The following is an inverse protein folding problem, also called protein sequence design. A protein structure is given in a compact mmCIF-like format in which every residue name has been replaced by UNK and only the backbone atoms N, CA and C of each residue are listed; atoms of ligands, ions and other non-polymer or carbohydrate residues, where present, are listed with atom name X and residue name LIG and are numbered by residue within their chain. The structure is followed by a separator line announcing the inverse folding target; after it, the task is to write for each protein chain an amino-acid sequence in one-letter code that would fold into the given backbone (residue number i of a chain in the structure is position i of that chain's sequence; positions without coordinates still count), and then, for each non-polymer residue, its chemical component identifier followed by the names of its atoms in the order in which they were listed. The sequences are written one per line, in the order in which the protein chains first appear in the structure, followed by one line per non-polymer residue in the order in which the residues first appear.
data_IF_302613796139
#
_entry.id   IF_302613796139
#
_cell.length_a   1.000
_cell.length_b   1.000
_cell.length_c   1.000
_cell.angle_alpha   90.00
_cell.angle_beta   90.00
_cell.angle_gamma   90.00
#
_symmetry.space_group_name_H-M   'P 1'
#
loop_
_entity.id
_entity.type
_entity.pdbx_description
1 polymer ?
#
# COMPACT_ATOMS: atom_id res chain seq x y z
N UNK A 1 24.70 -34.76 -9.02
CA UNK A 1 24.41 -33.47 -7.69
C UNK A 1 23.47 -32.23 -8.06
N UNK A 2 23.69 -31.73 -9.61
CA UNK A 2 22.73 -30.69 -9.66
C UNK A 2 21.21 -30.83 -10.24
N UNK A 3 21.00 -32.45 -10.33
CA UNK A 3 19.63 -32.83 -10.80
C UNK A 3 18.76 -32.89 -9.67
N UNK A 4 19.38 -32.99 -8.33
CA UNK A 4 18.45 -33.42 -7.21
C UNK A 4 18.17 -32.25 -6.54
N UNK A 5 18.85 -30.83 -6.67
CA UNK A 5 18.57 -29.71 -6.15
C UNK A 5 17.32 -29.00 -7.22
N UNK A 6 17.58 -29.46 -8.28
CA UNK A 6 16.12 -28.90 -9.63
C UNK A 6 14.90 -29.33 -9.20
N UNK A 7 15.46 -30.78 -8.23
CA UNK A 7 13.82 -31.45 -8.20
C UNK A 7 13.45 -30.79 -6.64
N UNK A 8 13.92 -30.45 -5.71
CA UNK A 8 14.07 -29.98 -4.65
C UNK A 8 13.30 -28.84 -4.73
N UNK A 9 13.72 -28.00 -5.87
CA UNK A 9 13.10 -26.42 -5.90
C UNK A 9 11.96 -26.71 -7.01
N UNK A 10 11.50 -27.49 -7.76
CA UNK A 10 10.10 -27.78 -8.08
C UNK A 10 9.30 -28.60 -7.17
N UNK A 11 10.10 -29.45 -6.18
CA UNK A 11 8.64 -29.45 -5.09
C UNK A 11 8.33 -28.12 -3.86
N UNK A 12 9.45 -27.75 -3.89
CA UNK A 12 9.56 -26.84 -2.94
C UNK A 12 8.39 -25.45 -3.42
N UNK A 13 8.50 -25.24 -5.03
CA UNK A 13 7.49 -24.38 -5.60
C UNK A 13 6.09 -24.81 -5.61
N UNK A 14 5.62 -26.30 -5.51
CA UNK A 14 4.83 -26.79 -5.96
C UNK A 14 3.74 -27.09 -4.27
N UNK A 15 4.45 -27.15 -3.65
CA UNK A 15 4.09 -27.03 -2.06
C UNK A 15 3.78 -25.62 -1.49
N UNK A 16 4.36 -25.03 -1.98
CA UNK A 16 4.17 -23.36 -1.70
C UNK A 16 3.01 -22.97 -2.36
N UNK A 17 3.36 -23.46 -3.60
CA UNK A 17 1.68 -22.91 -4.66
C UNK A 17 0.04 -24.02 -3.84
N UNK A 18 0.38 -25.01 -3.72
CA UNK A 18 -0.63 -25.62 -3.23
C UNK A 18 -0.95 -25.08 -1.93
N UNK A 19 -0.29 -24.32 -0.71
CA UNK A 19 -0.62 -23.70 0.85
C UNK A 19 -1.27 -22.21 0.09
N UNK A 20 -0.68 -21.34 -0.79
CA UNK A 20 -1.55 -20.24 -0.88
C UNK A 20 -3.05 -20.63 -1.51
N UNK A 21 -3.00 -21.69 -2.41
CA UNK A 21 -4.33 -21.95 -2.76
C UNK A 21 -5.23 -22.39 -1.83
N UNK A 22 -4.89 -23.05 -0.79
CA UNK A 22 -5.61 -23.31 0.32
C UNK A 22 -6.07 -22.17 1.54
N UNK A 23 -4.68 -21.68 1.79
CA UNK A 23 -4.85 -20.37 2.23
C UNK A 23 -6.24 -19.13 1.83
N UNK A 24 -5.81 -18.90 0.76
CA UNK A 24 -6.46 -18.18 -0.37
C UNK A 24 -7.77 -18.14 -0.95
N UNK A 25 -8.33 -19.64 -0.87
CA UNK A 25 -9.40 -20.46 -1.45
C UNK A 25 -10.20 -20.34 -0.36
N UNK A 26 -11.00 -19.22 0.07
CA UNK A 26 -12.46 -18.71 0.79
C UNK A 26 -13.54 -18.14 -0.51
N UNK A 27 -14.29 -19.38 -0.37
CA UNK A 27 -15.16 -19.79 -0.98
C UNK A 27 -16.42 -18.37 -1.09
N UNK A 28 -16.19 -17.56 0.11
CA UNK A 28 -17.35 -16.59 0.39
C UNK A 28 -16.34 -15.15 0.24
N UNK A 29 -15.37 -15.06 -0.79
CA UNK A 29 -14.80 -14.19 -1.20
C UNK A 29 -15.28 -13.66 -2.02
N UNK A 30 -16.02 -14.48 -3.26
CA UNK A 30 -16.97 -13.81 -4.39
C UNK A 30 -17.82 -12.84 -3.96
N UNK A 31 -18.48 -13.72 -3.08
CA UNK A 31 -20.08 -13.06 -2.41
C UNK A 31 -19.77 -11.69 -1.52
N UNK A 32 -18.79 -11.76 -1.49
CA UNK A 32 -18.34 -10.58 -0.52
C UNK A 32 -17.74 -9.21 -1.16
N UNK A 33 -17.10 -9.84 -2.76
CA UNK A 33 -16.42 -8.60 -3.51
C UNK A 33 -17.47 -8.16 -3.92
N UNK A 34 -18.64 -8.58 -4.24
CA UNK A 34 -19.75 -8.39 -5.33
C UNK A 34 -20.56 -7.50 -4.54
N UNK A 35 -21.07 -7.72 -2.93
CA UNK A 35 -21.41 -6.73 -2.19
C UNK A 35 -20.69 -5.69 -2.18
N UNK A 36 -19.08 -5.51 -1.73
CA UNK A 36 -18.07 -4.73 -1.79
C UNK A 36 -18.53 -3.30 -3.05
N UNK A 37 -18.48 -4.10 -4.27
CA UNK A 37 -18.76 -3.81 -5.53
C UNK A 37 -19.80 -2.81 -5.32
N UNK A 38 -21.63 -3.41 -5.29
CA UNK A 38 -22.61 -2.79 -5.69
C UNK A 38 -22.77 -1.55 -4.55
N UNK A 39 -21.98 -1.44 -3.45
CA UNK A 39 -21.99 -0.56 -2.37
C UNK A 39 -20.83 0.50 -2.94
N UNK A 40 -20.05 0.37 -3.79
CA UNK A 40 -18.88 1.47 -3.63
C UNK A 40 -19.81 2.52 -4.72
N UNK A 41 -20.23 3.44 -3.87
CA UNK A 41 -19.84 4.72 -4.22
C UNK A 41 -18.06 5.18 -4.28
N UNK A 42 -17.41 4.86 -5.10
CA UNK A 42 -15.94 4.66 -4.94
C UNK A 42 -15.59 6.04 -4.87
N UNK A 43 -15.77 6.76 -3.56
CA UNK A 43 -15.52 8.37 -4.02
C UNK A 43 -13.90 8.68 -3.48
N UNK A 44 -13.51 9.10 -3.98
CA UNK A 44 -11.52 9.80 -3.38
C UNK A 44 -11.78 10.23 -2.51
N UNK A 45 -13.30 10.86 -1.81
CA UNK A 45 -12.99 11.18 -0.42
C UNK A 45 -12.93 10.16 0.38
N UNK A 46 -12.90 8.74 0.71
CA UNK A 46 -12.88 7.93 1.34
C UNK A 46 -11.01 7.33 1.78
N UNK A 47 -10.51 7.92 0.76
CA UNK A 47 -9.02 7.68 0.81
C UNK A 47 -8.18 8.61 2.00
N UNK A 48 -7.48 7.93 2.70
CA UNK A 48 -6.60 8.93 3.61
C UNK A 48 -5.19 8.39 3.62
N UNK A 49 -4.03 9.77 3.48
CA UNK A 49 -2.88 9.45 3.34
C UNK A 49 -1.94 9.50 4.67
N UNK A 50 -1.55 8.62 4.96
CA UNK A 50 -0.10 8.78 6.23
C UNK A 50 0.82 9.18 5.58
N UNK A 51 1.66 10.69 5.62
CA UNK A 51 3.23 10.24 4.96
C UNK A 51 3.85 10.38 6.52
N UNK A 52 4.93 9.58 6.55
CA UNK A 52 5.82 9.64 7.32
C UNK A 52 7.16 10.18 6.73
N UNK A 53 8.06 11.42 7.29
CA UNK A 53 9.13 11.29 7.43
C UNK A 53 9.99 12.35 8.16
N UNK A 54 11.53 12.90 7.52
CA UNK A 54 12.28 13.67 8.56
C UNK A 54 11.76 15.35 8.10
N UNK A 55 11.98 16.20 8.88
CA UNK A 55 12.02 17.45 8.97
C UNK A 55 12.94 17.81 7.91
N UNK A 56 14.18 17.73 8.06
CA UNK A 56 15.14 18.10 7.50
C UNK A 56 15.29 17.65 6.36
N UNK A 57 14.45 16.20 5.45
CA UNK A 57 15.18 15.98 3.75
C UNK A 57 13.33 16.49 3.69
N UNK A 58 12.23 16.63 4.25
CA UNK A 58 11.01 16.82 3.46
C UNK A 58 11.07 18.00 2.53
N UNK A 59 11.76 19.27 2.23
CA UNK A 59 11.90 20.02 1.45
C UNK A 59 12.58 19.48 -0.06
N UNK A 60 13.21 18.27 0.20
CA UNK A 60 13.31 17.26 -1.45
C UNK A 60 12.61 16.78 -1.90
N UNK A 61 11.44 15.97 -0.67
CA UNK A 61 10.51 14.86 -0.84
C UNK A 61 9.29 16.17 -1.47
N UNK A 62 9.15 16.96 -0.85
CA UNK A 62 7.95 18.23 -0.96
C UNK A 62 7.24 17.97 -2.64
N UNK A 63 8.47 18.18 -3.07
CA UNK A 63 7.85 18.17 -4.94
C UNK A 63 7.15 16.72 -5.52
N UNK A 64 7.78 15.91 -4.85
CA UNK A 64 7.58 14.50 -5.19
C UNK A 64 5.67 14.43 -4.81
N UNK A 65 5.37 14.76 -3.62
CA UNK A 65 3.88 14.70 -3.41
C UNK A 65 3.09 15.28 -3.44
N UNK A 66 3.50 16.63 -4.13
CA UNK A 66 3.56 17.65 -5.09
C UNK A 66 2.55 17.16 -6.37
N UNK A 67 3.58 16.74 -6.87
CA UNK A 67 3.43 15.43 -8.49
C UNK A 67 1.98 14.97 -8.29
N UNK A 68 1.49 14.58 -7.02
CA UNK A 68 -0.07 13.52 -7.17
C UNK A 68 -0.91 13.98 -5.74
N UNK A 69 -0.49 15.09 -4.99
CA UNK A 69 -1.42 15.74 -4.15
C UNK A 69 -2.26 16.98 -5.03
N UNK A 70 -3.86 16.71 -4.43
CA UNK A 70 -4.61 17.34 -5.03
C UNK A 70 -5.60 18.30 -4.05
N UNK A 71 -4.80 19.28 -3.64
CA UNK A 71 -5.80 20.38 -2.54
C UNK A 71 -7.24 20.38 -2.77
N UNK A 72 -7.64 20.39 -1.44
CA UNK A 72 -9.44 19.51 -1.41
C UNK A 72 -9.46 18.33 -1.82
N UNK A 73 -9.06 17.75 -2.57
CA UNK A 73 -9.71 16.49 -3.07
C UNK A 73 -8.67 15.58 -2.42
N UNK A 74 -7.61 15.03 -2.64
CA UNK A 74 -6.32 13.99 -1.22
C UNK A 74 -6.68 14.98 -0.01
N UNK A 75 -6.64 13.58 1.18
CA UNK A 75 -6.43 14.03 2.38
C UNK A 75 -5.57 12.99 3.29
N UNK A 76 -4.94 13.69 4.13
CA UNK A 76 -3.89 12.78 4.74
C UNK A 76 -2.88 13.79 5.78
N UNK A 77 -2.65 12.94 6.90
CA UNK A 77 -1.60 13.35 7.89
C UNK A 77 -0.06 13.19 7.10
N UNK A 78 0.92 14.69 7.80
CA UNK A 78 1.96 14.50 7.80
C UNK A 78 2.69 14.24 8.96
N UNK A 79 3.33 12.73 9.47
CA UNK A 79 3.91 12.47 10.68
C UNK A 79 5.43 12.74 9.98
N UNK A 80 5.96 14.16 10.76
CA UNK A 80 7.39 14.59 11.47
C UNK A 80 7.96 13.93 12.64
N UNK A 81 9.48 13.94 12.09
CA UNK A 81 10.55 13.16 13.84
C UNK A 81 10.78 14.56 14.57
N UNK A 82 10.30 15.74 14.15
CA UNK A 82 10.41 17.00 15.06
C UNK A 82 9.18 17.92 14.55
N UNK A 83 9.30 19.14 15.49
CA UNK A 83 8.24 20.06 15.02
C UNK A 83 8.69 20.86 13.87
N UNK A 84 7.58 21.09 13.07
CA UNK A 84 8.21 21.57 11.72
C UNK A 84 8.90 23.10 11.98
N UNK A 85 9.70 23.36 11.60
CA UNK A 85 10.44 24.72 11.64
C UNK A 85 9.93 25.70 10.66
N UNK A 86 10.01 27.28 10.71
CA UNK A 86 9.38 27.91 10.36
C UNK A 86 8.88 28.10 8.63
N UNK A 87 10.59 27.23 8.08
CA UNK A 87 10.34 27.51 7.03
C UNK A 87 9.56 26.35 6.45
N UNK A 88 8.93 25.38 6.81
CA UNK A 88 7.90 24.18 6.21
C UNK A 88 6.63 24.60 6.21
N UNK A 89 6.57 26.17 7.15
CA UNK A 89 4.76 26.37 7.35
C UNK A 89 4.31 27.42 6.42
N UNK A 90 3.59 28.04 5.84
CA UNK A 90 2.48 26.83 5.68
C UNK A 90 2.78 25.80 4.67
N UNK A 91 2.64 24.79 5.44
CA UNK A 91 3.03 23.64 4.61
C UNK A 91 2.11 23.29 2.99
#
# INVERSE_FOLDING_TARGET
MLQNFCKVFLFSSLLLYLVSIFLFNDPNSSLLISHLIASNDSNLSHLVFGLIGFEKTWHHRKNYIESWWRPKVTRGYLLLDVSPSASLLPW
#
